data_IF_663578462045
#
_entry.id   IF_663578462045
#
_cell.length_a   1.000
_cell.length_b   1.000
_cell.length_c   1.000
_cell.angle_alpha   90.00
_cell.angle_beta   90.00
_cell.angle_gamma   90.00
#
_symmetry.space_group_name_H-M   'P 1'
#
loop_
_entity.id
_entity.type
_entity.pdbx_description
1 polymer ?
#
# COMPACT_ATOMS: atom_id res chain seq x y z
N UNK A 1 6.08 8.16 -78.16
CA UNK A 1 6.11 6.96 -76.99
C UNK A 1 6.80 6.71 -75.66
N UNK A 2 8.46 7.18 -75.81
CA UNK A 2 9.19 7.34 -74.54
C UNK A 2 8.84 7.92 -73.54
N UNK A 3 7.81 8.55 -73.33
CA UNK A 3 7.60 9.23 -72.21
C UNK A 3 6.14 8.74 -71.01
N UNK A 4 5.57 7.91 -72.31
CA UNK A 4 4.95 6.91 -71.58
C UNK A 4 5.53 5.79 -70.86
N UNK A 5 6.03 5.01 -71.34
CA UNK A 5 7.32 4.11 -71.15
C UNK A 5 7.83 4.78 -69.25
N UNK A 6 8.54 5.48 -69.85
CA UNK A 6 9.49 6.66 -68.24
C UNK A 6 8.08 6.74 -67.14
N UNK A 7 7.23 7.52 -67.70
CA UNK A 7 6.00 7.53 -66.56
C UNK A 7 5.65 6.20 -66.22
N UNK A 8 5.60 5.13 -66.59
CA UNK A 8 4.89 3.59 -66.04
C UNK A 8 6.27 3.42 -65.74
N UNK A 9 7.43 3.70 -65.71
CA UNK A 9 8.24 3.29 -64.95
C UNK A 9 9.03 3.55 -63.51
N UNK A 10 8.15 5.05 -63.93
CA UNK A 10 8.86 5.68 -62.28
C UNK A 10 7.25 5.26 -61.13
N UNK A 11 6.38 5.51 -62.13
CA UNK A 11 4.88 4.59 -61.13
C UNK A 11 4.98 3.65 -60.63
N UNK A 12 5.70 2.36 -61.19
CA UNK A 12 6.41 1.39 -60.98
C UNK A 12 7.23 1.41 -59.45
N UNK A 13 8.43 2.01 -60.07
CA UNK A 13 9.29 2.35 -58.79
C UNK A 13 8.64 2.73 -57.37
N UNK A 14 7.74 3.90 -57.53
CA UNK A 14 7.01 4.78 -56.54
C UNK A 14 6.60 3.41 -55.61
N UNK A 15 5.53 2.81 -56.20
CA UNK A 15 4.97 1.93 -55.87
C UNK A 15 5.54 0.69 -55.17
N UNK A 16 6.49 0.58 -55.78
CA UNK A 16 7.50 -0.73 -55.17
C UNK A 16 8.46 -0.36 -53.85
N UNK A 17 8.89 1.09 -53.64
CA UNK A 17 9.49 1.82 -52.42
C UNK A 17 8.25 2.08 -51.63
N UNK A 18 7.16 2.26 -51.71
CA UNK A 18 5.91 2.17 -50.85
C UNK A 18 5.32 1.25 -49.93
N UNK A 19 5.46 0.23 -51.20
CA UNK A 19 5.55 -1.21 -50.33
C UNK A 19 6.70 -1.55 -49.57
N UNK A 20 8.15 -1.33 -50.12
CA UNK A 20 9.00 -1.79 -48.48
C UNK A 20 8.84 -0.72 -47.01
N UNK A 21 8.51 0.43 -47.74
CA UNK A 21 8.46 1.24 -46.61
C UNK A 21 7.05 1.27 -45.50
N UNK A 22 6.20 0.77 -46.56
CA UNK A 22 4.45 0.17 -46.02
C UNK A 22 5.25 -1.38 -44.70
N UNK A 23 6.07 -2.14 -45.31
CA UNK A 23 6.55 -3.20 -44.49
C UNK A 23 7.10 -3.34 -43.49
N UNK A 24 8.33 -2.22 -43.85
CA UNK A 24 9.12 -2.28 -42.70
C UNK A 24 8.19 -1.24 -41.31
N UNK A 25 7.24 -0.22 -41.80
CA UNK A 25 6.66 0.55 -40.93
C UNK A 25 5.58 -0.45 -40.18
N UNK A 26 5.45 -1.56 -40.79
CA UNK A 26 4.52 -2.61 -40.21
C UNK A 26 5.41 -3.50 -39.08
N UNK A 27 6.80 -3.70 -39.38
CA UNK A 27 7.35 -4.81 -38.73
C UNK A 27 8.10 -3.17 -37.22
N UNK A 28 7.96 -2.11 -37.51
CA UNK A 28 8.22 -1.01 -36.33
C UNK A 28 6.83 -0.75 -35.63
N UNK A 29 5.84 -1.16 -36.01
CA UNK A 29 4.80 -0.90 -35.41
C UNK A 29 4.53 -1.85 -34.32
N UNK A 30 4.67 -3.79 -34.72
CA UNK A 30 5.09 -4.50 -34.28
C UNK A 30 5.78 -4.73 -33.18
N UNK A 31 7.08 -4.13 -33.10
CA UNK A 31 8.18 -4.09 -32.40
C UNK A 31 7.48 -2.84 -31.16
N UNK A 32 7.13 -1.49 -31.47
CA UNK A 32 6.45 -1.24 -30.52
C UNK A 32 5.47 -1.29 -30.01
N UNK A 33 4.33 -2.11 -30.26
CA UNK A 33 3.55 -2.83 -30.14
C UNK A 33 3.52 -3.97 -28.88
N UNK A 34 4.83 -4.61 -28.91
CA UNK A 34 5.74 -5.42 -27.91
C UNK A 34 6.25 -4.92 -26.86
N UNK A 35 6.85 -3.76 -26.81
CA UNK A 35 7.74 -2.83 -26.11
C UNK A 35 6.34 -2.24 -25.25
N UNK A 36 5.22 -1.78 -26.07
CA UNK A 36 4.20 -1.24 -25.17
C UNK A 36 3.51 -2.24 -24.21
N UNK A 37 3.10 -3.53 -24.60
CA UNK A 37 2.49 -4.43 -24.07
C UNK A 37 3.29 -4.96 -22.56
N UNK A 38 4.63 -4.86 -22.51
CA UNK A 38 5.79 -5.21 -21.85
C UNK A 38 5.86 -4.09 -20.64
N UNK A 39 5.37 -2.60 -20.60
CA UNK A 39 5.64 -1.60 -20.28
C UNK A 39 4.57 -1.76 -19.26
N UNK A 40 3.21 -1.99 -19.91
CA UNK A 40 2.01 -2.09 -19.33
C UNK A 40 2.30 -3.14 -18.69
N UNK A 41 2.72 -4.66 -18.65
CA UNK A 41 2.47 -5.92 -18.09
C UNK A 41 3.56 -5.03 -16.11
N UNK A 42 4.97 -4.35 -17.26
CA UNK A 42 5.48 -3.77 -15.79
C UNK A 42 4.57 -3.46 -14.53
N UNK A 43 4.59 -1.92 -15.22
CA UNK A 43 3.38 -1.49 -14.45
C UNK A 43 1.78 -1.87 -13.76
N UNK A 44 1.67 -3.24 -14.46
CA UNK A 44 0.37 -3.53 -13.63
C UNK A 44 1.14 -4.52 -12.42
N UNK A 45 2.03 -5.07 -12.72
CA UNK A 45 2.78 -5.68 -11.65
C UNK A 45 3.37 -5.02 -10.59
N UNK A 46 3.69 -3.93 -11.14
CA UNK A 46 4.33 -3.25 -9.94
C UNK A 46 3.44 -2.36 -8.93
N UNK A 47 1.89 -2.31 -9.47
CA UNK A 47 0.99 -1.77 -9.09
C UNK A 47 0.58 -3.07 -8.10
N UNK A 48 0.07 -3.81 -8.52
CA UNK A 48 0.01 -5.27 -7.63
C UNK A 48 0.64 -5.48 -6.25
N UNK A 49 2.31 -5.56 -6.51
CA UNK A 49 3.49 -5.35 -5.72
C UNK A 49 3.33 -4.54 -4.35
N UNK A 50 2.72 -3.06 -4.88
CA UNK A 50 3.31 -2.40 -4.29
C UNK A 50 1.80 -1.96 -3.40
N UNK A 51 0.75 -2.65 -3.81
CA UNK A 51 -0.51 -2.67 -3.23
C UNK A 51 -0.63 -3.38 -1.53
N UNK A 52 0.26 -4.53 -2.34
CA UNK A 52 0.48 -5.21 -0.62
C UNK A 52 1.55 -4.90 -0.01
N UNK A 53 2.44 -4.43 -0.57
CA UNK A 53 3.45 -4.09 0.28
C UNK A 53 3.35 -3.20 1.19
N UNK A 54 2.49 -1.77 0.56
CA UNK A 54 1.73 -0.90 1.52
C UNK A 54 1.06 -0.89 2.72
N UNK A 55 -0.38 -2.41 2.17
CA UNK A 55 -0.98 -2.93 3.51
C UNK A 55 0.05 -3.52 4.48
N UNK A 56 0.88 -4.43 3.75
CA UNK A 56 2.15 -4.90 4.87
C UNK A 56 2.70 -4.01 5.72
N UNK A 57 3.06 -2.79 5.24
CA UNK A 57 4.31 -1.80 5.66
C UNK A 57 3.53 -0.88 6.92
N UNK A 58 2.28 -0.94 6.05
CA UNK A 58 1.17 -0.04 7.19
C UNK A 58 0.93 -0.55 8.46
N UNK A 59 0.46 -1.90 7.70
CA UNK A 59 0.31 -2.76 9.26
C UNK A 59 1.13 -2.85 10.10
N UNK A 60 2.47 -3.10 10.15
CA UNK A 60 3.45 -3.56 10.48
C UNK A 60 4.03 -2.68 11.76
N UNK A 61 3.93 -1.13 10.82
CA UNK A 61 4.13 0.29 11.46
C UNK A 61 2.91 0.45 12.60
N UNK A 62 1.96 0.17 12.40
CA UNK A 62 0.74 0.56 13.33
C UNK A 62 0.90 -0.29 13.96
N UNK A 63 0.89 -1.61 14.35
CA UNK A 63 1.16 -3.00 14.97
C UNK A 63 2.28 -2.92 16.01
N UNK A 64 3.49 -2.29 15.63
CA UNK A 64 4.58 -2.43 15.85
C UNK A 64 5.14 -0.96 16.27
N UNK A 65 4.86 -0.18 16.12
CA UNK A 65 5.36 1.42 16.14
C UNK A 65 6.62 1.83 17.16
N UNK A 66 7.26 0.87 17.95
CA UNK A 66 8.78 1.19 18.66
C UNK A 66 9.46 0.43 17.95
N UNK A 67 10.69 1.23 17.22
CA UNK A 67 11.88 0.53 16.92
C UNK A 67 11.72 -0.73 15.95
N UNK A 68 10.38 0.03 14.81
CA UNK A 68 10.54 -1.32 13.11
C UNK A 68 11.35 -0.61 12.34
N UNK A 69 11.92 -1.62 11.83
CA UNK A 69 12.78 -1.84 10.61
C UNK A 69 12.09 -1.28 9.30
N UNK A 70 10.50 -1.30 9.54
CA UNK A 70 9.73 -1.40 8.03
C UNK A 70 9.29 0.49 7.79
N UNK A 71 9.62 1.11 9.38
CA UNK A 71 9.49 2.65 8.95
C UNK A 71 10.10 3.48 7.87
N UNK A 72 11.65 2.37 7.63
CA UNK A 72 12.20 3.23 6.85
C UNK A 72 12.14 2.81 5.33
N UNK A 73 11.06 1.77 5.47
CA UNK A 73 10.68 1.36 3.99
C UNK A 73 9.38 2.37 3.29
N UNK A 74 8.69 3.17 4.20
CA UNK A 74 7.83 4.21 3.58
C UNK A 74 7.95 4.98 2.81
N UNK A 75 8.63 5.70 2.55
CA UNK A 75 9.08 6.85 1.76
C UNK A 75 9.12 6.25 0.64
N UNK A 76 9.97 4.54 0.50
CA UNK A 76 9.73 4.28 -0.78
C UNK A 76 8.48 3.62 -1.77
N UNK A 77 7.48 3.33 -0.70
CA UNK A 77 6.11 3.15 -0.89
C UNK A 77 5.00 4.24 -1.01
N UNK A 78 5.06 5.11 0.27
CA UNK A 78 3.92 6.10 0.06
C UNK A 78 4.96 7.38 -0.48
N UNK A 79 3.83 8.57 -0.98
CA UNK A 79 4.15 9.62 -1.20
C UNK A 79 4.31 10.55 0.02
N UNK A 80 5.30 11.60 0.15
CA UNK A 80 5.74 12.38 1.57
C UNK A 80 4.39 13.23 1.80
N UNK A 81 3.22 13.32 0.79
CA UNK A 81 2.12 14.02 0.93
C UNK A 81 1.09 13.18 2.16
N UNK A 82 1.02 11.75 1.79
CA UNK A 82 0.79 11.04 2.97
C UNK A 82 1.10 10.48 3.87
N UNK A 83 2.75 10.58 4.09
CA UNK A 83 3.47 10.55 5.46
C UNK A 83 3.31 11.28 6.08
N UNK A 84 2.98 13.12 5.95
CA UNK A 84 2.97 14.19 7.02
C UNK A 84 1.73 14.24 6.93
N UNK A 85 0.87 13.66 5.96
CA UNK A 85 -1.03 13.67 6.60
C UNK A 85 -1.14 12.98 7.45
N UNK A 86 -0.91 11.53 7.50
CA UNK A 86 -1.22 10.76 8.69
C UNK A 86 -0.37 10.21 9.52
N UNK A 87 1.03 10.98 9.25
CA UNK A 87 1.93 10.82 10.66
C UNK A 87 2.23 9.41 10.84
N UNK A 88 2.30 8.56 9.71
CA UNK A 88 2.36 7.08 9.83
C UNK A 88 3.75 6.80 10.05
N UNK A 89 4.89 7.13 9.85
CA UNK A 89 5.93 7.26 10.33
C UNK A 89 6.15 7.38 12.04
N UNK A 90 5.22 8.65 12.57
CA UNK A 90 5.43 8.71 14.25
C UNK A 90 4.70 8.40 15.08
N UNK A 91 3.72 7.68 14.30
CA UNK A 91 2.22 7.54 15.27
C UNK A 91 2.73 6.24 16.29
N UNK A 92 2.25 6.38 17.40
CA UNK A 92 2.64 5.45 18.54
C UNK A 92 0.92 4.79 19.20
N UNK A 93 -0.27 4.91 18.41
CA UNK A 93 -1.51 4.14 18.75
C UNK A 93 -1.19 3.13 19.69
N UNK A 94 -0.26 2.43 19.06
CA UNK A 94 -0.13 0.95 19.83
C UNK A 94 1.22 0.92 20.56
N UNK A 95 1.50 1.61 21.12
CA UNK A 95 2.95 1.77 21.63
C UNK A 95 2.88 1.00 23.23
N UNK A 96 2.07 1.13 23.72
CA UNK A 96 1.70 0.19 25.09
C UNK A 96 1.62 -1.02 24.96
N UNK A 97 1.69 -1.74 23.64
CA UNK A 97 1.32 -3.07 23.89
C UNK A 97 2.44 -3.86 23.05
N UNK A 98 2.69 -4.99 23.26
CA UNK A 98 3.90 -6.07 22.73
C UNK A 98 2.82 -6.75 21.80
N UNK A 99 2.82 -6.79 20.73
CA UNK A 99 2.17 -7.82 19.59
C UNK A 99 3.40 -8.67 19.64
N UNK A 100 2.52 -9.89 19.55
CA UNK A 100 3.53 -10.81 19.39
C UNK A 100 3.60 -11.66 17.82
N UNK A 101 2.16 -11.86 17.58
CA UNK A 101 1.99 -12.18 16.20
C UNK A 101 0.16 -11.83 15.42
N UNK A 102 0.30 -11.70 14.59
CA UNK A 102 -0.94 -11.26 13.94
C UNK A 102 -1.01 -12.17 12.23
N UNK A 103 -2.40 -12.42 11.82
CA UNK A 103 -2.74 -13.03 10.48
C UNK A 103 -3.23 -11.81 9.67
N UNK A 104 -2.63 -11.61 8.34
CA UNK A 104 -3.04 -10.45 7.46
C UNK A 104 -2.88 -11.38 6.42
N UNK A 105 -3.89 -10.99 5.77
CA UNK A 105 -4.67 -11.42 4.33
C UNK A 105 -4.86 -9.85 3.67
N UNK A 106 -4.14 -10.02 2.66
CA UNK A 106 -4.38 -8.08 1.86
C UNK A 106 -4.76 -9.02 0.22
N UNK A 107 -5.97 -9.06 -0.18
CA UNK A 107 -6.48 -9.36 -1.42
C UNK A 107 -6.20 -8.12 -1.98
N UNK A 108 -5.39 -8.16 -3.50
CA UNK A 108 -5.97 -6.75 -4.30
C UNK A 108 -6.11 -8.28 -5.61
N UNK A 109 -6.92 -7.30 -6.56
CA UNK A 109 -7.32 -7.63 -7.97
C UNK A 109 -6.53 -7.43 -8.86
N UNK A 110 -6.29 -8.06 -9.87
CA UNK A 110 -5.44 -7.97 -10.91
C UNK A 110 -6.03 -6.88 -11.95
N UNK A 111 -5.10 -5.84 -11.95
CA UNK A 111 -5.87 -4.63 -12.98
C UNK A 111 -5.01 -4.57 -13.75
N UNK A 112 -5.34 -4.46 -15.19
CA UNK A 112 -4.45 -3.49 -16.38
C UNK A 112 -3.94 -2.20 -16.21
N UNK A 113 -2.50 -1.58 -16.08
CA UNK A 113 -2.39 -0.68 -16.07
C UNK A 113 -1.52 -0.14 -17.24
N UNK A 114 -2.28 0.31 -18.22
CA UNK A 114 -1.74 0.90 -19.12
C UNK A 114 -0.35 1.72 -19.29
N UNK A 115 0.59 1.63 -20.02
CA UNK A 115 2.61 2.25 -20.16
C UNK A 115 2.07 3.90 -19.87
N UNK A 116 1.32 4.27 -20.40
CA UNK A 116 0.97 6.12 -20.29
C UNK A 116 0.14 6.06 -18.72
N UNK A 117 -0.83 5.74 -18.16
CA UNK A 117 -1.11 6.22 -17.18
C UNK A 117 -0.03 6.51 -16.16
N UNK A 118 -0.42 7.67 -14.86
CA UNK A 118 0.71 8.30 -14.10
C UNK A 118 -0.56 8.69 -12.66
N UNK A 119 -1.94 7.94 -12.50
CA UNK A 119 -2.49 7.75 -12.00
C UNK A 119 -3.70 6.22 -12.02
N UNK A 120 -4.02 5.77 -10.55
CA UNK A 120 -4.71 4.61 -10.91
C UNK A 120 -5.50 4.60 -9.11
N UNK A 121 -6.54 4.12 -9.62
CA UNK A 121 -7.16 3.74 -7.97
C UNK A 121 -7.76 2.71 -8.13
N UNK A 122 -7.34 1.91 -7.11
CA UNK A 122 -7.16 0.18 -6.75
C UNK A 122 -8.23 0.00 -5.67
N UNK A 123 -8.83 -0.77 -5.40
CA UNK A 123 -9.84 -1.65 -4.79
C UNK A 123 -9.04 -2.73 -3.80
N UNK A 124 -8.75 -2.83 -2.55
CA UNK A 124 -8.01 -3.36 -2.01
C UNK A 124 -8.88 -3.88 -0.83
N UNK A 125 -8.87 -5.58 -0.66
CA UNK A 125 -9.59 -6.22 0.65
C UNK A 125 -8.51 -5.98 1.52
N UNK A 126 -8.21 -5.41 2.85
CA UNK A 126 -7.00 -6.01 3.62
C UNK A 126 -8.03 -6.86 5.10
N UNK A 127 -7.21 -7.36 5.65
CA UNK A 127 -8.08 -8.24 6.68
C UNK A 127 -7.06 -8.42 8.05
N UNK A 128 -6.80 -8.17 9.09
CA UNK A 128 -5.94 -8.42 9.69
C UNK A 128 -6.86 -8.99 11.02
N UNK A 129 -6.37 -10.20 11.52
CA UNK A 129 -6.76 -11.16 12.60
C UNK A 129 -6.33 -11.98 13.57
N UNK A 130 -6.20 -12.56 14.29
CA UNK A 130 -5.42 -13.48 15.31
C UNK A 130 -4.55 -12.57 15.73
N UNK A 131 -4.53 -10.88 16.66
CA UNK A 131 -3.76 -10.66 16.76
C UNK A 131 -3.41 -10.77 18.10
N UNK A 132 -2.22 -11.11 18.48
CA UNK A 132 -1.77 -11.36 20.12
C UNK A 132 -0.78 -10.55 20.36
N UNK A 133 -1.44 -10.12 21.75
CA UNK A 133 -0.66 -8.55 22.41
C UNK A 133 -0.50 -9.26 23.44
N UNK A 134 0.70 -8.48 24.50
CA UNK A 134 0.68 -7.91 25.66
C UNK A 134 0.62 -6.43 26.49
N UNK A 135 0.13 -6.51 27.24
CA UNK A 135 0.60 -4.84 27.61
C UNK A 135 1.97 -4.80 27.98
N UNK A 136 2.37 -4.00 27.41
CA UNK A 136 3.51 -3.11 27.39
C UNK A 136 4.03 -2.72 28.85
N UNK A 137 4.86 -3.36 30.22
CA UNK A 137 4.74 -2.78 31.76
C UNK A 137 5.83 -2.26 32.21
N UNK A 138 6.74 -1.85 30.74
CA UNK A 138 7.84 -0.90 30.99
C UNK A 138 7.32 0.49 30.57
N UNK A 139 5.98 0.71 30.02
CA UNK A 139 5.61 2.00 30.06
C UNK A 139 4.91 2.59 31.09
N UNK A 140 4.89 3.80 31.27
CA UNK A 140 4.64 4.47 32.23
C UNK A 140 3.08 4.53 32.68
N UNK A 141 2.61 4.70 31.36
CA UNK A 141 1.12 5.45 30.62
C UNK A 141 1.29 4.19 29.87
N UNK A 142 -0.23 3.72 29.61
CA UNK A 142 -0.51 3.40 28.47
C UNK A 142 -1.83 3.77 27.90
N UNK A 143 -1.77 4.05 26.71
CA UNK A 143 -3.24 4.48 25.88
C UNK A 143 -3.87 3.43 25.46
N UNK A 144 -4.56 3.34 26.37
CA UNK A 144 -5.73 1.86 26.19
C UNK A 144 -6.45 2.38 24.62
N UNK A 145 -6.43 1.32 23.61
CA UNK A 145 -6.77 1.18 22.17
C UNK A 145 -8.57 0.11 22.35
N UNK A 146 -9.33 0.52 21.71
CA UNK A 146 -10.73 -0.14 21.31
C UNK A 146 -10.60 -1.04 20.04
N UNK A 147 -9.13 -0.85 19.62
CA UNK A 147 -8.76 -1.70 18.26
C UNK A 147 -7.56 -1.09 18.06
N UNK A 148 -6.64 -2.18 17.79
CA UNK A 148 -5.40 -2.53 17.01
C UNK A 148 -5.19 -1.56 15.98
N UNK A 149 -5.82 -2.36 15.22
CA UNK A 149 -6.00 -1.80 14.03
C UNK A 149 -7.19 -1.95 12.80
N UNK A 150 -8.01 -0.90 11.67
CA UNK A 150 -8.87 -1.78 11.37
C UNK A 150 -8.81 -2.23 10.46
N UNK A 151 -9.80 -2.89 9.72
CA UNK A 151 -9.44 -4.31 8.60
C UNK A 151 -10.98 -3.40 7.83
N UNK A 152 -10.64 -3.85 6.60
CA UNK A 152 -11.87 -3.59 5.42
C UNK A 152 -11.71 -3.34 4.09
N UNK A 153 -12.48 -2.97 3.34
CA UNK A 153 -11.88 -2.70 1.79
C UNK A 153 -11.36 -1.31 1.41
N UNK A 154 -10.52 -0.67 0.92
CA UNK A 154 -10.20 0.23 0.72
C UNK A 154 -9.71 0.38 -0.32
N UNK A 155 -9.94 1.72 -0.96
CA UNK A 155 -9.31 2.63 -2.19
C UNK A 155 -8.05 3.20 -1.91
N UNK A 156 -7.22 2.73 -3.31
CA UNK A 156 -5.30 3.15 -2.96
C UNK A 156 -5.69 4.08 -3.76
N UNK A 157 -5.45 5.43 -3.57
CA UNK A 157 -4.83 6.28 -4.75
C UNK A 157 -3.31 6.46 -4.86
N UNK A 158 -3.24 5.95 -6.36
CA UNK A 158 -1.58 5.72 -6.50
C UNK A 158 -1.34 6.71 -7.62
N UNK A 159 -0.37 6.86 -7.45
CA UNK A 159 0.32 8.50 -8.23
C UNK A 159 1.81 7.69 -8.44
N UNK A 160 1.93 8.12 -10.02
CA UNK A 160 3.35 8.00 -10.43
C UNK A 160 4.50 9.23 -10.07
N UNK A 161 5.75 9.24 -9.48
CA UNK A 161 5.92 9.99 -9.37
C UNK A 161 7.65 10.01 -9.48
N UNK A 162 8.40 10.62 -10.38
CA UNK A 162 9.54 10.42 -11.09
C UNK A 162 9.93 9.26 -11.53
N UNK A 163 8.74 8.52 -12.45
CA UNK A 163 8.47 7.15 -13.19
C UNK A 163 8.31 5.77 -12.06
N UNK A 164 8.10 5.85 -11.05
CA UNK A 164 7.47 5.45 -9.89
C UNK A 164 6.77 5.18 -9.14
N UNK A 165 5.65 4.08 -9.35
CA UNK A 165 4.77 4.16 -8.54
C UNK A 165 4.50 4.63 -6.56
N UNK A 166 3.56 5.01 -5.92
CA UNK A 166 3.61 4.90 -4.82
C UNK A 166 2.02 5.09 -4.95
N UNK A 167 1.81 5.32 -3.24
CA UNK A 167 0.27 5.47 -2.34
C UNK A 167 0.69 6.71 -2.20
N UNK A 168 -0.67 7.58 -2.72
CA UNK A 168 -1.04 9.18 -2.35
C UNK A 168 -1.83 9.15 -1.30
N UNK A 169 -2.97 8.51 -1.15
CA UNK A 169 -3.76 8.30 -0.43
C UNK A 169 -4.62 6.84 -0.23
N UNK A 170 -5.48 7.00 1.19
CA UNK A 170 -5.99 5.58 1.25
C UNK A 170 -7.39 5.91 1.87
N UNK A 171 -8.14 5.26 1.31
CA UNK A 171 -9.62 5.75 1.69
C UNK A 171 -10.38 4.12 2.46
N UNK A 172 -10.56 3.81 3.29
CA UNK A 172 -11.79 3.31 4.11
C UNK A 172 -13.19 3.52 2.95
N UNK A 173 -13.77 2.01 2.51
CA UNK A 173 -14.99 2.20 1.96
C UNK A 173 -16.01 1.55 2.72
N UNK A 174 -15.58 0.26 3.33
CA UNK A 174 -16.33 -0.52 4.26
C UNK A 174 -15.56 -1.61 5.51
N UNK A 175 -15.81 -1.01 6.47
CA UNK A 175 -15.14 -2.00 7.57
C UNK A 175 -15.52 -3.43 7.56
N UNK A 176 -14.25 -4.15 7.75
CA UNK A 176 -14.43 -5.60 8.08
C UNK A 176 -14.24 -5.95 9.11
N UNK A 177 -15.15 -6.53 9.88
CA UNK A 177 -15.01 -7.36 11.25
C UNK A 177 -14.43 -8.79 11.14
N UNK A 178 -13.15 -8.99 11.55
CA UNK A 178 -12.69 -9.98 11.65
C UNK A 178 -13.57 -11.21 12.41
N UNK A 179 -13.07 -12.83 11.70
CA UNK A 179 -14.09 -13.14 12.36
C UNK A 179 -13.82 -14.31 14.04
N UNK A 180 -12.28 -13.65 13.63
CA UNK A 180 -11.08 -14.06 14.99
C UNK A 180 -10.81 -13.07 15.47
N UNK A 181 -11.20 -12.34 17.02
CA UNK A 181 -10.56 -11.49 17.62
C UNK A 181 -10.22 -12.01 18.36
N UNK A 182 -8.97 -11.63 19.48
CA UNK A 182 -8.52 -11.82 20.83
C UNK A 182 -8.68 -10.18 21.58
N UNK A 183 -9.01 -11.39 22.97
CA UNK A 183 -9.74 -9.53 23.61
C UNK A 183 -8.52 -8.70 23.64
N UNK A 184 -8.47 -7.55 23.39
CA UNK A 184 -7.32 -6.29 23.78
C UNK A 184 -6.94 -6.67 25.49
N UNK A 185 -5.60 -6.90 25.25
CA UNK A 185 -5.29 -7.03 27.08
C UNK A 185 -5.24 -5.37 27.68
N UNK A 186 -6.18 -5.25 29.13
CA UNK A 186 -6.13 -4.27 29.58
C UNK A 186 -5.05 -4.20 30.68
N UNK A 187 -4.71 -3.04 31.70
CA UNK A 187 -4.27 -2.97 32.67
C UNK A 187 -4.71 -3.56 33.86
N UNK A 188 -4.37 -4.65 34.41
CA UNK A 188 -5.03 -4.71 36.16
C UNK A 188 -4.80 -3.86 36.68
N UNK A 189 -5.96 -3.01 37.46
CA UNK A 189 -5.85 -1.66 38.54
C UNK A 189 -5.97 -2.73 39.47
N UNK A 190 -4.95 -2.48 40.29
CA UNK A 190 -5.28 -2.91 41.89
C UNK A 190 -5.62 -2.18 42.69
N UNK A 191 -6.86 -2.23 42.88
CA UNK A 191 -7.53 -1.75 43.98
C UNK A 191 -6.61 -1.70 45.53
N UNK A 192 -5.64 -0.71 45.73
CA UNK A 192 -5.08 0.02 47.03
C UNK A 192 -6.26 0.16 47.60
N UNK A 193 -6.59 -1.10 48.38
CA UNK A 193 -7.69 -0.58 49.58
C UNK A 193 -6.42 -0.13 50.52
N UNK A 194 -6.38 1.09 50.77
CA UNK A 194 -5.36 1.55 51.71
C UNK A 194 -6.33 0.99 53.26
N UNK A 195 -5.61 0.93 53.90
CA UNK A 195 -5.87 0.63 55.46
C UNK A 195 -6.21 1.78 56.39
N UNK A 196 -7.78 1.95 56.44
CA UNK A 196 -8.06 2.94 57.30
C UNK A 196 -6.89 3.15 59.01
N UNK A 197 -6.00 4.02 58.97
CA UNK A 197 -5.93 4.32 59.76
C UNK A 197 -6.51 4.52 61.35
N UNK A 198 -6.29 3.87 62.41
CA UNK A 198 -6.73 3.88 63.30
C UNK A 198 -6.27 4.99 64.30
N UNK A 199 -7.41 6.18 64.09
CA UNK A 199 -7.22 7.26 64.86
C UNK A 199 -6.94 6.83 66.35
N UNK A 200 -5.87 6.61 67.02
CA UNK A 200 -5.39 6.21 68.09
C UNK A 200 -6.04 7.53 69.00
N UNK A 201 -7.20 7.45 69.54
CA UNK A 201 -7.11 7.97 70.95
C UNK A 201 -6.46 8.26 71.71
N UNK A 202 -5.57 9.23 71.70
CA UNK A 202 -4.72 9.78 73.02
C UNK A 202 -6.06 10.57 74.04
N UNK A 203 -5.83 9.86 75.31
CA UNK A 203 -6.41 10.02 76.20
C UNK A 203 -5.10 9.83 77.50
N UNK A 204 -4.36 11.38 77.95
CA UNK A 204 -3.99 11.63 78.98
C UNK A 204 -3.91 13.54 78.82
#
# INVERSE_FOLDING_TARGET
MENRKKREKNIRGVRFVLYIVGKLLACVAILYLGIFAFKTAENSSQIYMLARDAFAKRTSVILKPIDNDDTALLAGIFTQEYLDKTQLETQQTNAGYIISSYDLQTKVPIKVVFAWKNKMDIRVENLVQDISAKVDTSQLEIQEVDQFIESGVYTLHMVKEDGRWKVNDITLEEEIIPESVYPIPKVETQDITLPEEEVGNAVD
#
